data_IF_716369685757
#
_entry.id   IF_716369685757
#
_cell.length_a   1.000
_cell.length_b   1.000
_cell.length_c   1.000
_cell.angle_alpha   90.00
_cell.angle_beta   90.00
_cell.angle_gamma   90.00
#
_symmetry.space_group_name_H-M   'P 1'
#
loop_
_entity.id
_entity.type
_entity.pdbx_description
1 polymer ?
#
# COMPACT_ATOMS: atom_id res chain seq x y z
N UNK A 1 -2.74 15.92 -7.34
CA UNK A 1 -2.66 14.56 -6.80
C UNK A 1 -0.47 14.44 -6.48
N UNK A 2 -0.04 13.24 -6.16
CA UNK A 2 1.10 13.38 -6.09
C UNK A 2 1.79 12.77 -7.20
N UNK A 3 2.97 13.05 -7.56
CA UNK A 3 3.37 11.82 -8.62
C UNK A 3 3.86 10.94 -7.99
N UNK A 4 4.07 10.80 -6.95
CA UNK A 4 4.78 9.30 -6.20
C UNK A 4 4.41 9.30 -4.65
N UNK A 5 3.90 8.39 -4.23
CA UNK A 5 3.46 7.86 -2.54
C UNK A 5 3.79 6.65 -2.35
N UNK A 6 4.40 6.54 -0.58
CA UNK A 6 4.16 5.11 -0.57
C UNK A 6 2.83 4.88 0.36
N UNK A 7 2.46 3.62 0.63
CA UNK A 7 1.67 3.54 1.64
C UNK A 7 1.56 1.43 1.39
N UNK A 8 0.69 1.09 1.96
CA UNK A 8 0.87 -0.11 2.26
C UNK A 8 0.74 -0.77 1.29
N UNK A 9 0.95 -2.56 0.92
CA UNK A 9 0.84 -3.39 -0.07
C UNK A 9 -1.19 -4.07 -0.68
N UNK A 10 -1.08 -4.30 0.52
CA UNK A 10 -2.53 -4.75 1.03
C UNK A 10 -3.21 -4.69 2.61
N UNK A 11 -4.35 -4.80 2.35
CA UNK A 11 -4.74 -4.85 4.00
C UNK A 11 -4.11 -6.38 4.72
N UNK A 12 -4.18 -6.26 5.67
CA UNK A 12 -3.51 -7.41 6.26
C UNK A 12 -2.99 -7.52 8.06
N UNK A 13 -2.79 -8.21 8.67
CA UNK A 13 -2.26 -8.60 9.86
C UNK A 13 -0.74 -9.42 10.31
N UNK A 14 -0.63 -8.65 11.73
CA UNK A 14 0.45 -9.54 12.21
C UNK A 14 0.94 -9.48 13.41
N UNK A 15 1.12 -10.23 13.96
CA UNK A 15 1.00 -11.14 15.76
C UNK A 15 2.18 -10.73 16.32
N UNK A 16 2.73 -10.27 17.43
CA UNK A 16 3.66 -10.29 17.91
C UNK A 16 3.71 -10.67 19.04
N UNK A 17 4.38 -11.40 20.33
CA UNK A 17 4.04 -11.58 21.61
C UNK A 17 5.78 -10.85 22.51
N UNK A 18 5.29 -9.83 23.32
CA UNK A 18 5.72 -9.12 24.34
C UNK A 18 5.84 -9.75 26.05
N UNK A 19 6.48 -10.59 26.55
CA UNK A 19 6.27 -10.77 28.04
C UNK A 19 4.86 -11.25 28.24
N UNK A 20 4.29 -12.46 27.50
CA UNK A 20 3.03 -12.58 27.49
C UNK A 20 2.10 -12.06 26.90
N UNK A 21 2.26 -10.85 26.59
CA UNK A 21 1.29 -9.78 26.40
C UNK A 21 1.27 -10.29 24.49
N UNK A 22 -0.03 -10.44 24.02
CA UNK A 22 -0.41 -10.25 22.68
C UNK A 22 -0.45 -9.03 21.90
N UNK A 23 0.30 -9.02 20.81
CA UNK A 23 0.23 -7.22 19.93
C UNK A 23 -0.46 -8.07 18.82
N UNK A 24 -1.83 -7.61 18.21
CA UNK A 24 -2.15 -7.75 16.82
C UNK A 24 -2.28 -6.06 15.99
N UNK A 25 -1.76 -6.14 14.92
CA UNK A 25 -1.33 -5.20 14.12
C UNK A 25 -2.47 -5.35 12.95
N UNK A 26 -3.26 -4.60 13.05
CA UNK A 26 -4.56 -4.66 11.71
C UNK A 26 -4.08 -3.24 10.76
N UNK A 27 -4.21 -3.72 9.58
CA UNK A 27 -4.01 -2.93 8.97
C UNK A 27 -4.98 -2.48 7.06
N UNK A 28 -5.37 -1.35 6.77
CA UNK A 28 -6.45 -1.22 6.12
C UNK A 28 -5.63 0.07 5.26
N UNK A 29 -5.84 0.33 3.67
CA UNK A 29 -5.50 1.41 3.45
C UNK A 29 -7.08 2.10 3.55
N UNK A 30 -6.98 3.46 3.78
CA UNK A 30 -8.23 4.53 3.45
C UNK A 30 -8.26 5.60 3.12
N UNK A 31 -8.86 6.20 2.43
CA UNK A 31 -9.02 7.79 1.66
C UNK A 31 -9.76 8.45 2.23
N UNK A 32 -10.20 8.16 3.61
CA UNK A 32 -11.24 9.16 4.55
C UNK A 32 -11.17 8.92 5.63
N UNK A 33 -11.58 9.88 6.98
CA UNK A 33 -11.25 9.63 8.50
C UNK A 33 -12.78 8.53 8.43
N UNK A 34 -13.51 8.78 7.94
CA UNK A 34 -14.67 7.83 7.99
C UNK A 34 -14.69 6.29 7.56
N UNK A 35 -13.70 6.23 6.73
CA UNK A 35 -13.51 4.62 6.26
C UNK A 35 -12.44 4.58 7.39
N UNK A 36 -11.52 5.31 7.97
CA UNK A 36 -10.47 5.01 9.35
C UNK A 36 -11.36 4.64 10.38
N UNK A 37 -12.60 5.20 10.65
CA UNK A 37 -13.28 5.22 11.86
C UNK A 37 -14.06 3.93 11.50
N UNK A 38 -14.75 3.41 10.69
CA UNK A 38 -15.39 2.39 10.10
C UNK A 38 -14.51 1.20 10.01
N UNK A 39 -13.19 1.09 9.78
CA UNK A 39 -12.37 -0.07 10.45
C UNK A 39 -11.88 0.06 11.67
N UNK A 40 -11.94 1.18 12.16
CA UNK A 40 -11.42 0.67 13.74
C UNK A 40 -12.15 0.01 14.42
N UNK A 41 -13.57 0.17 14.02
CA UNK A 41 -14.48 0.29 14.97
C UNK A 41 -15.32 -1.45 14.61
N UNK A 42 -14.85 -2.05 13.61
CA UNK A 42 -14.74 -3.46 13.42
C UNK A 42 -13.95 -4.19 13.85
N UNK A 43 -12.74 -3.83 14.06
CA UNK A 43 -11.87 -4.22 14.95
C UNK A 43 -12.21 -4.62 16.33
N UNK A 44 -12.76 -3.27 16.89
CA UNK A 44 -12.70 -3.15 18.10
C UNK A 44 -14.10 -4.11 18.43
N UNK A 45 -15.23 -4.46 17.28
CA UNK A 45 -16.25 -5.16 17.80
C UNK A 45 -15.51 -6.52 17.71
N UNK A 46 -14.88 -7.47 16.58
CA UNK A 46 -13.72 -8.30 16.60
C UNK A 46 -13.32 -9.17 17.70
N UNK A 47 -12.33 -8.15 18.21
CA UNK A 47 -11.59 -8.07 19.03
C UNK A 47 -12.27 -7.40 20.89
N UNK A 48 -13.83 -7.21 21.12
CA UNK A 48 -13.84 -6.89 21.96
C UNK A 48 -13.82 -7.80 23.44
N UNK A 49 -13.03 -8.31 23.25
CA UNK A 49 -12.45 -8.93 24.93
C UNK A 49 -10.86 -8.89 24.79
N UNK A 50 -10.29 -7.95 23.67
CA UNK A 50 -9.42 -7.42 24.05
C UNK A 50 -8.75 -6.39 25.30
N UNK A 51 -7.99 -6.17 25.82
CA UNK A 51 -7.89 -4.96 27.08
C UNK A 51 -7.40 -3.95 26.29
N UNK A 52 -7.22 -3.53 25.36
CA UNK A 52 -7.31 -2.41 24.20
C UNK A 52 -6.97 -2.54 23.23
N UNK A 53 -7.49 -1.70 22.24
CA UNK A 53 -7.50 -1.63 20.68
C UNK A 53 -7.15 0.18 20.09
N UNK A 54 -5.94 0.16 20.53
CA UNK A 54 -5.30 1.21 20.14
C UNK A 54 -5.33 1.29 18.67
N UNK A 55 -5.16 2.95 17.89
CA UNK A 55 -4.76 2.79 16.71
C UNK A 55 -4.78 4.15 16.22
N UNK A 56 -4.14 4.05 15.00
CA UNK A 56 -3.33 5.70 14.27
C UNK A 56 -3.93 5.68 13.06
N UNK A 57 -3.86 6.83 12.47
CA UNK A 57 -4.15 6.62 10.75
C UNK A 57 -3.38 8.36 10.45
N UNK A 58 -3.16 8.20 9.26
CA UNK A 58 -2.94 9.40 8.42
C UNK A 58 -3.44 9.63 7.16
N UNK A 59 -4.22 10.27 6.64
CA UNK A 59 -4.85 10.51 4.88
C UNK A 59 -4.60 11.35 4.71
N UNK A 60 -4.98 11.94 3.50
CA UNK A 60 -4.22 12.71 2.22
C UNK A 60 -2.68 13.34 1.72
N UNK A 61 -2.69 14.04 0.72
CA UNK A 61 -1.55 13.94 0.14
C UNK A 61 -0.32 14.65 1.02
N UNK A 62 -1.06 16.05 2.41
CA UNK A 62 -0.17 16.54 3.14
C UNK A 62 -0.53 15.83 4.63
N UNK A 63 -0.86 14.35 4.65
CA UNK A 63 -1.35 14.21 5.54
C UNK A 63 -2.53 15.18 6.65
N UNK A 64 -3.56 15.73 6.27
CA UNK A 64 -3.99 16.87 6.66
C UNK A 64 -4.89 16.23 7.75
N UNK A 65 -5.17 15.12 7.53
CA UNK A 65 -5.87 14.19 8.76
C UNK A 65 -5.29 13.36 8.84
N UNK A 66 -4.51 13.48 10.54
CA UNK A 66 -4.44 12.28 11.34
C UNK A 66 -4.77 12.61 12.86
N UNK A 67 -4.80 11.33 12.98
CA UNK A 67 -5.05 10.89 14.69
C UNK A 67 -4.32 9.70 15.03
N UNK A 68 -4.24 9.77 16.68
CA UNK A 68 -3.56 8.57 17.43
C UNK A 68 -4.31 8.43 18.44
N UNK A 69 -4.92 7.25 19.44
CA UNK A 69 -6.13 6.68 19.83
C UNK A 69 -5.36 5.60 20.62
N UNK A 70 -5.29 5.94 22.50
CA UNK A 70 -5.12 5.28 23.16
C UNK A 70 -5.67 4.31 23.72
N UNK A 71 -6.67 3.96 23.90
CA UNK A 71 -7.99 3.29 23.82
C UNK A 71 -7.64 2.85 25.23
N UNK A 72 -7.35 3.74 26.27
CA UNK A 72 -7.08 3.30 28.08
C UNK A 72 -5.91 2.75 28.36
N UNK A 73 -4.97 2.69 27.19
CA UNK A 73 -3.46 2.75 27.36
C UNK A 73 -3.12 3.96 28.04
N UNK A 74 -2.05 4.23 29.13
CA UNK A 74 -1.84 5.30 28.96
C UNK A 74 -1.23 6.72 28.03
N UNK A 75 -1.27 7.93 28.46
CA UNK A 75 -1.63 9.05 27.20
C UNK A 75 -0.01 8.68 26.37
N UNK A 76 0.10 9.08 25.01
CA UNK A 76 0.95 9.10 24.47
C UNK A 76 2.05 7.54 24.38
N UNK A 77 1.65 6.59 24.95
CA UNK A 77 2.03 5.11 24.89
C UNK A 77 2.19 4.34 24.30
N UNK A 78 0.60 4.33 23.31
CA UNK A 78 0.33 3.71 22.15
C UNK A 78 -0.28 4.03 20.67
N UNK A 79 -1.29 4.79 20.54
CA UNK A 79 -1.46 5.86 19.10
C UNK A 79 -0.19 6.41 18.70
N UNK A 80 0.09 7.49 19.40
CA UNK A 80 1.56 8.50 18.71
C UNK A 80 2.98 7.39 18.76
N UNK A 81 3.32 6.93 19.23
CA UNK A 81 4.19 5.93 18.77
C UNK A 81 3.89 5.04 17.52
N UNK A 82 2.42 4.70 17.21
CA UNK A 82 1.87 3.86 16.00
C UNK A 82 1.82 5.00 14.98
N UNK A 83 1.28 5.95 14.58
CA UNK A 83 1.56 6.91 14.01
C UNK A 83 2.90 7.38 13.44
N UNK A 84 3.79 7.61 14.61
CA UNK A 84 4.98 8.08 14.05
C UNK A 84 6.12 7.16 13.17
N UNK A 85 5.59 5.52 13.62
CA UNK A 85 6.07 4.51 12.50
C UNK A 85 5.50 4.96 11.10
N UNK A 86 4.60 5.15 11.13
CA UNK A 86 3.62 5.11 9.59
C UNK A 86 4.30 6.57 9.03
N UNK A 87 4.50 7.60 9.82
CA UNK A 87 5.07 8.58 9.31
C UNK A 87 6.22 8.61 8.68
N UNK A 88 7.20 7.70 10.08
CA UNK A 88 8.42 7.31 9.47
C UNK A 88 8.79 6.46 8.26
N UNK A 89 7.70 5.70 7.87
CA UNK A 89 8.13 5.38 6.59
C UNK A 89 7.04 5.60 5.31
N UNK A 90 6.83 7.38 5.60
CA UNK A 90 6.47 7.97 4.51
C UNK A 90 5.11 7.48 3.73
N UNK A 91 4.29 6.90 4.62
CA UNK A 91 3.20 6.05 4.30
C UNK A 91 2.14 7.31 4.34
N UNK A 92 1.04 7.21 3.27
CA UNK A 92 -0.01 7.86 3.06
C UNK A 92 -1.69 6.98 3.02
N UNK A 93 -2.34 7.20 3.30
CA UNK A 93 -4.11 6.79 3.17
C UNK A 93 -4.05 5.15 4.09
N UNK A 94 -3.14 5.23 5.06
CA UNK A 94 -3.65 4.24 6.11
C UNK A 94 -3.52 4.14 7.39
N UNK A 95 -4.66 3.25 7.50
CA UNK A 95 -5.10 2.71 9.23
C UNK A 95 -4.22 1.63 9.49
N UNK A 96 -3.85 1.73 10.85
CA UNK A 96 -3.59 0.68 11.91
C UNK A 96 -4.36 0.49 13.22
N UNK A 97 -4.55 -0.39 13.62
CA UNK A 97 -4.98 -0.79 14.83
C UNK A 97 -4.40 -1.71 15.19
N UNK A 98 -3.67 -1.57 16.58
CA UNK A 98 -2.79 -2.53 17.55
C UNK A 98 -3.92 -3.08 18.38
N UNK A 99 -4.58 -4.45 18.04
CA UNK A 99 -5.20 -5.31 19.27
C UNK A 99 -4.47 -5.35 20.58
N UNK A 100 -4.35 -5.40 21.77
CA UNK A 100 -3.79 -6.01 22.69
C UNK A 100 -4.41 -6.64 23.68
N UNK A 101 -4.48 -8.19 23.97
CA UNK A 101 -4.68 -8.86 24.92
C UNK A 101 -3.26 -8.65 26.36
N UNK A 102 -3.69 -8.77 27.24
CA UNK A 102 -2.65 -8.16 28.52
C UNK A 102 -2.19 -10.21 29.01
N UNK A 103 -0.74 -9.99 29.18
CA UNK A 103 -0.37 -11.22 29.18
C UNK A 103 -0.19 -11.43 31.03
N UNK A 104 -0.53 -10.50 32.29
CA UNK A 104 -0.50 -10.56 32.85
C UNK A 104 1.27 -9.60 33.56
N UNK A 105 1.97 -9.43 32.93
CA UNK A 105 3.27 -8.74 33.26
C UNK A 105 3.20 -7.09 32.79
N UNK A 106 3.07 -6.17 33.77
CA UNK A 106 3.49 -4.99 32.75
C UNK A 106 4.72 -4.42 32.29
N UNK A 107 4.24 -3.81 31.03
CA UNK A 107 5.75 -3.65 30.10
C UNK A 107 6.22 -1.64 31.02
N UNK A 108 5.40 -1.21 31.63
CA UNK A 108 5.78 0.26 32.08
C UNK A 108 6.06 1.30 30.56
N UNK A 109 5.83 2.80 30.99
CA UNK A 109 5.17 3.60 29.86
C UNK A 109 6.51 3.55 28.15
N UNK A 110 7.63 3.12 28.55
CA UNK A 110 8.61 3.22 27.61
C UNK A 110 8.51 1.30 27.02
N UNK A 111 8.00 0.67 27.45
CA UNK A 111 8.12 -0.80 27.29
C UNK A 111 6.94 -0.99 26.38
N UNK A 112 5.12 -0.08 26.89
CA UNK A 112 4.30 0.12 25.91
C UNK A 112 4.66 0.59 24.51
N UNK A 113 5.74 1.65 24.61
CA UNK A 113 6.07 2.83 23.20
C UNK A 113 6.44 1.41 22.30
N UNK A 114 7.61 0.56 23.12
CA UNK A 114 8.52 -0.24 21.72
C UNK A 114 7.37 -1.41 21.59
N UNK A 115 6.77 -1.62 22.27
CA UNK A 115 5.68 -2.92 21.97
C UNK A 115 5.17 -2.22 20.92
N UNK A 116 3.73 -1.03 21.03
CA UNK A 116 2.99 -0.50 20.21
C UNK A 116 4.06 -0.48 18.82
N UNK A 117 5.16 0.36 18.54
CA UNK A 117 5.69 0.91 17.78
C UNK A 117 6.18 -0.79 17.09
N UNK A 118 6.72 -1.67 17.96
CA UNK A 118 7.45 -2.59 17.09
C UNK A 118 6.43 -3.54 16.18
N UNK A 119 5.05 -3.17 17.06
CA UNK A 119 3.70 -4.15 16.40
C UNK A 119 3.51 -3.87 15.18
N UNK A 120 3.21 -2.46 15.02
CA UNK A 120 3.54 -1.47 13.29
C UNK A 120 4.21 -1.91 12.94
N UNK A 121 6.16 -2.13 13.30
CA UNK A 121 6.96 -1.80 12.24
C UNK A 121 7.09 -3.89 11.83
N UNK A 122 6.82 -4.69 12.32
CA UNK A 122 6.85 -6.00 12.26
C UNK A 122 5.73 -6.13 11.15
N UNK A 123 4.68 -5.19 11.60
CA UNK A 123 3.30 -5.80 10.88
C UNK A 123 3.54 -4.91 9.57
N UNK A 124 4.08 -4.11 9.18
CA UNK A 124 4.39 -3.37 7.99
C UNK A 124 5.57 -4.19 6.95
N UNK A 125 6.53 -5.03 7.67
CA UNK A 125 7.05 -5.73 6.96
C UNK A 125 6.83 -6.78 6.69
N UNK A 126 5.67 -7.36 7.34
CA UNK A 126 5.20 -8.52 6.88
C UNK A 126 3.56 -8.41 5.45
N UNK A 127 3.39 -7.07 5.76
CA UNK A 127 2.22 -7.01 4.56
C UNK A 127 2.82 -6.43 3.42
N UNK A 128 3.97 -5.68 3.57
CA UNK A 128 4.67 -4.81 2.45
C UNK A 128 4.50 -3.68 1.97
N UNK A 129 5.49 -2.77 1.78
CA UNK A 129 5.23 -1.57 1.32
C UNK A 129 5.12 -1.17 0.34
N UNK A 130 4.30 -0.42 -0.84
CA UNK A 130 4.37 -0.42 -2.32
C UNK A 130 4.95 1.44 -2.42
N UNK A 131 5.65 2.19 -3.56
CA UNK A 131 5.44 3.10 -3.95
C UNK A 131 4.61 3.11 -5.15
N UNK A 132 3.08 3.79 -5.26
CA UNK A 132 2.06 4.37 -5.69
C UNK A 132 2.94 5.57 -6.88
N UNK A 133 3.25 5.39 -8.29
CA UNK A 133 3.81 6.13 -8.81
C UNK A 133 2.78 6.68 -10.08
N UNK A 134 2.17 8.22 -10.75
CA UNK A 134 1.46 8.47 -10.96
C UNK A 134 1.92 8.11 -12.40
N UNK A 135 1.57 7.36 -13.16
CA UNK A 135 2.00 7.28 -14.76
C UNK A 135 0.90 7.22 -15.96
N UNK A 136 1.30 7.01 -17.10
CA UNK A 136 0.30 7.17 -18.24
C UNK A 136 0.05 5.79 -18.30
N UNK A 137 -1.11 5.34 -18.68
CA UNK A 137 -1.39 3.52 -19.15
C UNK A 137 -1.77 4.01 -20.35
N UNK A 138 -0.89 3.15 -21.48
CA UNK A 138 -1.32 3.06 -23.12
C UNK A 138 -1.69 1.88 -23.12
N UNK A 139 -3.25 1.10 -23.93
CA UNK A 139 -3.09 0.26 -24.45
C UNK A 139 -2.43 -0.09 -25.97
N UNK A 140 -2.50 -1.00 -26.05
CA UNK A 140 -1.76 -1.46 -27.45
C UNK A 140 -2.40 -3.31 -27.94
N UNK A 141 -2.84 -2.70 -28.94
CA UNK A 141 -3.41 -3.75 -29.90
C UNK A 141 -3.09 -3.97 -30.96
N UNK A 142 -2.89 -5.72 -31.19
CA UNK A 142 -1.73 -6.20 -31.77
C UNK A 142 -1.94 -7.69 -32.46
N UNK A 143 -1.82 -8.24 -33.21
CA UNK A 143 -1.72 -10.01 -33.42
C UNK A 143 -1.56 -10.86 -33.02
N UNK A 144 -1.82 -11.62 -32.23
CA UNK A 144 -1.01 -12.79 -31.48
C UNK A 144 0.21 -13.73 -31.29
N UNK A 145 0.43 -13.11 -33.11
CA UNK A 145 2.20 -13.45 -33.09
C UNK A 145 2.94 -12.78 -33.08
N UNK A 146 2.57 -11.75 -32.27
CA UNK A 146 3.47 -10.66 -31.52
C UNK A 146 3.68 -10.22 -29.76
N UNK A 147 2.59 -11.42 -29.30
CA UNK A 147 2.49 -11.66 -27.85
C UNK A 147 4.56 -11.54 -27.28
N UNK A 148 5.02 -12.90 -27.59
CA UNK A 148 6.33 -12.79 -27.21
C UNK A 148 7.07 -11.77 -27.31
N UNK A 149 7.34 -11.02 -28.50
CA UNK A 149 7.85 -10.05 -28.64
C UNK A 149 7.88 -8.92 -27.78
N UNK A 150 6.59 -8.18 -27.78
CA UNK A 150 5.98 -7.16 -27.19
C UNK A 150 6.24 -7.74 -25.20
N UNK A 151 6.04 -8.75 -24.68
CA UNK A 151 6.56 -9.44 -23.25
C UNK A 151 8.28 -9.12 -23.24
N UNK A 152 8.48 -9.44 -24.09
CA UNK A 152 10.04 -9.38 -24.38
C UNK A 152 10.86 -8.17 -24.04
N UNK A 153 10.14 -7.23 -24.70
CA UNK A 153 10.61 -6.30 -24.86
C UNK A 153 10.21 -5.12 -23.47
N UNK A 154 8.90 -5.49 -23.11
CA UNK A 154 8.35 -4.82 -21.65
C UNK A 154 9.37 -5.20 -21.07
N UNK A 155 9.99 -6.61 -20.72
CA UNK A 155 10.25 -7.03 -19.60
C UNK A 155 12.19 -6.34 -19.80
N UNK A 156 12.51 -6.47 -21.06
CA UNK A 156 13.82 -5.80 -20.86
C UNK A 156 14.49 -4.81 -20.71
N UNK A 157 13.32 -3.62 -20.90
CA UNK A 157 12.67 -2.30 -21.07
C UNK A 157 12.32 -2.16 -19.23
N UNK A 158 12.10 -2.98 -18.63
CA UNK A 158 11.19 -2.80 -17.25
C UNK A 158 9.86 -2.03 -17.34
N UNK A 159 9.39 -2.16 -18.07
CA UNK A 159 8.08 -1.85 -18.60
C UNK A 159 6.74 -2.17 -17.54
N UNK A 160 6.31 -2.07 -16.90
CA UNK A 160 5.33 -2.93 -16.66
C UNK A 160 3.86 -3.11 -17.83
N UNK A 161 3.22 -4.42 -17.52
CA UNK A 161 2.49 -4.18 -18.70
C UNK A 161 1.50 -4.69 -17.31
N UNK A 162 0.21 -3.96 -17.14
CA UNK A 162 -0.79 -4.25 -15.98
C UNK A 162 -2.06 -4.44 -16.02
N UNK A 163 -2.00 -4.84 -17.32
CA UNK A 163 -3.13 -5.92 -17.61
C UNK A 163 -3.20 -6.43 -19.18
N UNK A 164 -3.65 -7.60 -19.49
CA UNK A 164 -3.81 -8.44 -20.64
C UNK A 164 -5.31 -9.19 -20.92
N UNK A 165 -5.45 -8.91 -22.15
CA UNK A 165 -6.50 -9.11 -23.02
C UNK A 165 -6.85 -9.81 -24.03
N UNK A 166 -7.30 -11.29 -23.96
CA UNK A 166 -6.67 -11.68 -25.02
C UNK A 166 -8.55 -12.11 -26.06
N UNK A 167 -8.83 -11.74 -26.93
CA UNK A 167 -9.85 -11.87 -27.81
C UNK A 167 -9.78 -11.93 -29.33
N UNK A 168 -10.09 -11.22 -30.24
CA UNK A 168 -9.74 -11.25 -31.75
C UNK A 168 -8.73 -10.65 -32.28
N UNK A 169 -8.30 -9.92 -31.23
CA UNK A 169 -6.51 -9.09 -31.29
C UNK A 169 -6.01 -9.45 -29.76
N UNK A 170 -5.00 -9.19 -29.74
CA UNK A 170 -4.04 -9.07 -27.73
C UNK A 170 -4.21 -7.43 -27.64
N UNK A 171 -4.39 -7.29 -26.68
CA UNK A 171 -4.40 -6.17 -25.93
C UNK A 171 -3.59 -5.88 -24.37
N UNK A 172 -2.31 -5.24 -24.87
CA UNK A 172 -1.70 -4.65 -23.47
C UNK A 172 -1.89 -3.99 -22.93
N UNK A 173 -2.03 -3.34 -21.77
CA UNK A 173 -2.22 -2.02 -21.37
C UNK A 173 -0.66 -1.99 -20.31
N UNK A 174 0.14 -0.82 -21.23
CA UNK A 174 1.61 -0.63 -19.80
C UNK A 174 1.51 0.61 -19.33
N UNK A 175 2.15 0.48 -18.48
CA UNK A 175 2.81 1.97 -17.44
C UNK A 175 3.89 2.62 -17.64
N UNK A 176 3.65 3.94 -17.99
CA UNK A 176 5.16 4.53 -18.06
C UNK A 176 4.93 6.00 -17.90
N UNK A 177 5.96 6.48 -17.52
CA UNK A 177 6.45 7.86 -17.16
C UNK A 177 5.97 8.58 -18.01
N UNK A 178 5.40 9.82 -18.29
CA UNK A 178 4.29 10.79 -19.82
C UNK A 178 5.67 10.76 -20.36
N UNK A 179 6.66 11.24 -20.04
CA UNK A 179 8.11 11.93 -20.90
C UNK A 179 8.35 10.31 -21.57
N UNK A 180 8.34 8.91 -21.05
CA UNK A 180 9.03 7.90 -22.14
C UNK A 180 7.64 6.94 -23.10
N UNK A 181 6.64 7.89 -23.09
CA UNK A 181 5.29 7.87 -23.81
C UNK A 181 5.86 7.64 -25.50
N UNK A 182 6.18 8.71 -25.82
CA UNK A 182 6.56 9.00 -27.47
C UNK A 182 7.65 8.10 -27.60
N UNK A 183 8.93 7.79 -27.00
CA UNK A 183 9.83 6.90 -27.29
C UNK A 183 9.46 5.17 -27.17
N UNK A 184 8.58 5.17 -26.55
CA UNK A 184 8.12 3.77 -26.22
C UNK A 184 7.37 3.35 -27.52
N UNK A 185 5.92 3.84 -27.97
CA UNK A 185 5.46 3.95 -29.01
C UNK A 185 6.17 4.33 -30.33
N UNK A 186 7.74 4.93 -30.48
CA UNK A 186 8.45 4.56 -31.65
C UNK A 186 8.96 3.09 -31.72
N UNK A 187 9.20 2.96 -30.77
CA UNK A 187 10.65 1.50 -30.50
C UNK A 187 8.73 0.03 -31.21
N UNK A 188 8.00 0.14 -30.61
CA UNK A 188 7.02 -0.54 -30.77
C UNK A 188 6.66 -0.79 -32.11
N UNK A 189 6.19 0.23 -32.10
CA UNK A 189 5.84 0.63 -33.99
C UNK A 189 6.81 -0.10 -35.14
N UNK A 190 8.11 0.51 -34.54
CA UNK A 190 9.39 -0.55 -35.07
C UNK A 190 9.41 -1.84 -34.78
N UNK A 191 9.24 -2.76 -33.64
CA UNK A 191 9.22 -3.84 -33.80
C UNK A 191 8.11 -4.56 -34.13
N UNK A 192 7.00 -4.02 -34.11
CA UNK A 192 5.86 -4.58 -34.97
C UNK A 192 5.84 -4.48 -36.26
N UNK A 193 6.73 -3.64 -36.82
CA UNK A 193 6.38 -3.04 -38.41
C UNK A 193 5.27 -2.62 -38.56
N UNK A 194 4.65 -1.43 -38.03
CA UNK A 194 3.37 -0.41 -37.91
C UNK A 194 1.91 -1.66 -37.96
N UNK A 195 2.07 -2.41 -37.32
CA UNK A 195 1.33 -3.57 -36.63
C UNK A 195 0.68 -3.53 -35.28
N UNK A 196 0.66 -2.39 -34.90
CA UNK A 196 -0.06 -1.64 -33.70
C UNK A 196 -0.84 -0.48 -33.77
N UNK A 197 -1.70 -0.80 -32.72
CA UNK A 197 -3.01 1.02 -32.35
C UNK A 197 -2.10 0.97 -31.28
N UNK A 198 -2.41 2.25 -31.10
CA UNK A 198 -2.42 2.66 -29.21
C UNK A 198 -3.67 3.61 -28.88
N UNK A 199 -4.24 3.30 -27.61
CA UNK A 199 -4.97 4.34 -26.75
C UNK A 199 -4.57 4.58 -25.60
N UNK A 200 -4.50 5.75 -25.22
CA UNK A 200 -4.03 6.50 -24.26
C UNK A 200 -5.44 6.36 -23.11
N UNK A 201 -5.41 5.76 -21.89
CA UNK A 201 -5.96 5.54 -21.18
C UNK A 201 -6.39 6.32 -19.86
N UNK A 202 -5.23 7.33 -20.29
CA UNK A 202 -4.94 8.40 -18.96
C UNK A 202 -4.33 7.87 -17.91
N UNK A 203 -3.93 9.17 -16.95
CA UNK A 203 -2.62 8.86 -15.88
C UNK A 203 -3.67 7.88 -14.37
N UNK A 204 -2.69 7.23 -14.48
CA UNK A 204 -3.16 6.62 -13.31
C UNK A 204 -2.12 6.09 -12.37
N UNK A 205 -2.49 5.65 -11.13
CA UNK A 205 -1.45 5.28 -10.30
C UNK A 205 -0.62 3.61 -10.40
N UNK A 206 0.41 3.17 -10.32
CA UNK A 206 1.16 2.10 -10.92
C UNK A 206 2.20 1.69 -9.41
N UNK A 207 1.52 0.29 -8.88
CA UNK A 207 2.50 0.01 -7.87
C UNK A 207 3.76 -0.64 -8.01
N UNK A 208 4.74 -0.04 -7.72
CA UNK A 208 6.02 -1.04 -6.86
C UNK A 208 6.50 -1.44 -5.91
N UNK A 209 6.88 -2.54 -5.54
CA UNK A 209 7.11 -3.30 -4.28
C UNK A 209 8.26 -2.19 -3.91
N UNK A 210 8.80 -1.80 -2.41
CA UNK A 210 9.90 -1.30 -1.84
C UNK A 210 10.70 -1.88 -0.96
N UNK A 211 11.64 -2.36 -1.31
CA UNK A 211 12.66 -3.17 -0.89
C UNK A 211 12.83 -3.00 1.06
#
# INVERSE_FOLDING_TARGET
MLERYKTIKEAGTNEIEIKGSRFIAHFQRVTSEEEALEFIQTIKKEHWKATHNCSAFLIGENDQVQRAMDDGEPSGTAGVPMLEVLKKNELKDVAVVVTRYFGGTKLGAGGLVRAYSGAVSEGLKAIGIVECRLEDQLALTFDYAHVGKVEYYCQTQNIPIVDKVFLNNVQFTCSLPVQEVEAFQEAIIELLQNQVEFESLGEMYTEYPVE
#
